data_IF_167771973945
#
_entry.id   IF_167771973945
#
_cell.length_a   1.000
_cell.length_b   1.000
_cell.length_c   1.000
_cell.angle_alpha   90.00
_cell.angle_beta   90.00
_cell.angle_gamma   90.00
#
_symmetry.space_group_name_H-M   'P 1'
#
loop_
_entity.id
_entity.type
_entity.pdbx_description
1 polymer ?
#
# COMPACT_ATOMS: atom_id res chain seq x y z
N UNK A 1 -25.57 7.07 9.28
CA UNK A 1 -24.90 6.20 9.14
C UNK A 1 -24.09 5.67 10.86
N UNK A 2 -23.94 5.27 11.47
CA UNK A 2 -23.54 5.00 12.83
C UNK A 2 -22.18 4.20 12.92
N UNK A 3 -21.14 5.10 12.94
CA UNK A 3 -19.58 4.11 12.81
C UNK A 3 -19.45 3.93 14.23
N UNK A 4 -19.89 2.64 14.58
CA UNK A 4 -18.94 1.26 15.82
C UNK A 4 -18.22 1.66 15.79
N UNK A 5 -17.48 2.05 16.80
CA UNK A 5 -15.72 2.46 17.38
C UNK A 5 -14.79 1.24 17.61
N UNK A 6 -16.26 0.44 18.35
CA UNK A 6 -16.04 -0.48 19.05
C UNK A 6 -16.21 -1.65 17.64
N UNK A 7 -15.22 -1.95 16.58
CA UNK A 7 -15.41 -2.43 15.75
C UNK A 7 -14.09 -3.67 15.44
N UNK A 8 -14.37 -4.81 15.81
CA UNK A 8 -13.31 -5.56 16.46
C UNK A 8 -12.72 -6.25 15.40
N UNK A 9 -12.57 -5.42 14.07
CA UNK A 9 -11.61 -6.13 13.09
C UNK A 9 -11.70 -5.15 11.94
N UNK A 10 -11.39 -3.89 13.25
CA UNK A 10 -11.01 -2.59 12.67
C UNK A 10 -10.04 -2.07 11.97
N UNK A 11 -9.10 -2.90 11.88
CA UNK A 11 -7.69 -2.54 11.25
C UNK A 11 -7.76 -3.63 10.13
N UNK A 12 -8.26 -4.45 9.93
CA UNK A 12 -8.64 -5.55 8.94
C UNK A 12 -8.84 -4.84 7.84
N UNK A 13 -10.42 -4.36 8.29
CA UNK A 13 -11.56 -3.44 7.91
C UNK A 13 -10.79 -2.40 6.72
N UNK A 14 -9.85 -1.19 7.71
CA UNK A 14 -9.25 -0.41 7.03
C UNK A 14 -8.64 -0.79 6.03
N UNK A 15 -7.49 -1.42 5.87
CA UNK A 15 -6.97 -2.18 5.25
C UNK A 15 -7.31 -2.56 3.87
N UNK A 16 -8.49 -3.31 4.23
CA UNK A 16 -9.20 -4.09 3.19
C UNK A 16 -10.30 -3.11 2.10
N UNK A 17 -10.63 -1.85 2.94
CA UNK A 17 -11.03 -0.56 2.63
C UNK A 17 -10.19 0.29 1.96
N UNK A 18 -8.53 0.31 2.23
CA UNK A 18 -7.91 1.15 1.52
C UNK A 18 -7.27 0.00 0.26
N UNK A 19 -7.25 -1.53 0.02
CA UNK A 19 -6.92 -2.17 -1.05
C UNK A 19 -8.03 -2.07 -2.47
N UNK A 20 -9.26 -1.91 -1.82
CA UNK A 20 -10.72 -1.68 -2.25
C UNK A 20 -10.37 0.18 -3.22
N UNK A 21 -10.48 1.07 -2.50
CA UNK A 21 -9.89 2.24 -3.36
C UNK A 21 -8.38 2.36 -3.74
N UNK A 22 -7.70 1.85 -3.75
CA UNK A 22 -6.80 1.64 -4.78
C UNK A 22 -6.74 0.55 -5.79
N UNK A 23 -7.63 -0.58 -5.89
CA UNK A 23 -7.81 -1.39 -6.97
C UNK A 23 -9.14 -0.30 -7.96
N UNK A 24 -10.21 0.62 -7.32
CA UNK A 24 -10.59 1.67 -8.27
C UNK A 24 -9.64 2.10 -8.89
N UNK A 25 -9.32 2.95 -7.65
CA UNK A 25 -8.03 3.91 -8.37
C UNK A 25 -7.28 3.60 -9.51
N UNK A 26 -6.94 2.66 -9.72
CA UNK A 26 -6.07 1.42 -10.72
C UNK A 26 -6.76 1.72 -11.93
N UNK A 27 -7.83 1.11 -11.86
CA UNK A 27 -9.49 1.02 -12.80
C UNK A 27 -9.46 1.93 -13.56
N UNK A 28 -9.85 3.27 -13.14
CA UNK A 28 -10.31 4.74 -13.29
C UNK A 28 -8.76 5.42 -13.81
N UNK A 29 -7.99 5.17 -13.75
CA UNK A 29 -6.25 6.12 -13.71
C UNK A 29 -6.84 7.22 -12.72
N UNK A 30 -7.23 7.14 -11.88
CA UNK A 30 -8.07 8.45 -10.95
C UNK A 30 -6.68 8.77 -10.13
N UNK A 31 -6.03 9.51 -10.44
CA UNK A 31 -4.94 9.78 -9.69
C UNK A 31 -4.96 10.73 -7.87
N UNK A 32 -6.19 11.77 -7.86
CA UNK A 32 -6.38 12.27 -7.33
C UNK A 32 -6.99 11.20 -5.91
N UNK A 33 -7.48 10.14 -6.62
CA UNK A 33 -7.87 8.95 -5.59
C UNK A 33 -6.67 8.25 -4.82
N UNK A 34 -5.42 7.95 -5.84
CA UNK A 34 -4.04 7.78 -5.16
C UNK A 34 -3.50 8.58 -4.43
N UNK A 35 -3.64 10.07 -4.37
CA UNK A 35 -3.35 10.67 -3.33
C UNK A 35 -4.14 11.08 -2.32
N UNK A 36 -5.10 10.50 -2.43
CA UNK A 36 -6.27 10.45 -1.31
C UNK A 36 -5.98 9.40 -0.36
N UNK A 37 -5.79 8.11 -0.52
CA UNK A 37 -4.84 7.11 -0.11
C UNK A 37 -3.63 6.96 0.58
N UNK A 38 -2.93 7.91 0.42
CA UNK A 38 -1.41 8.04 0.47
C UNK A 38 -1.67 8.80 1.81
N UNK A 39 -2.72 9.97 1.60
CA UNK A 39 -3.14 10.97 2.76
C UNK A 39 -3.54 9.77 3.61
N UNK A 40 -4.39 9.86 3.57
CA UNK A 40 -5.36 8.77 4.88
C UNK A 40 -4.13 7.83 5.28
N UNK A 41 -3.59 6.85 4.86
CA UNK A 41 -2.61 6.05 5.10
C UNK A 41 -1.89 6.67 5.86
N UNK A 42 -0.62 8.03 5.50
CA UNK A 42 -0.02 8.68 6.81
C UNK A 42 -0.52 9.40 7.65
N UNK A 43 -2.25 9.45 7.66
CA UNK A 43 -2.69 10.12 9.06
C UNK A 43 -3.00 8.76 10.00
N UNK A 44 -3.47 7.72 9.18
CA UNK A 44 -3.70 6.53 10.02
C UNK A 44 -2.32 6.03 10.53
N UNK A 45 -1.13 5.86 9.90
CA UNK A 45 0.09 5.72 10.93
C UNK A 45 0.70 7.11 11.63
N UNK A 46 0.37 7.90 11.77
CA UNK A 46 0.81 9.03 12.63
C UNK A 46 -0.07 8.73 13.96
N UNK A 47 -1.09 8.51 13.72
CA UNK A 47 -2.57 7.70 15.02
C UNK A 47 -1.73 6.00 15.56
N UNK A 48 -0.78 6.21 15.03
CA UNK A 48 -0.40 4.79 15.58
C UNK A 48 -0.78 3.53 15.08
N UNK A 49 -2.07 3.41 14.05
CA UNK A 49 -2.44 2.43 13.20
C UNK A 49 -1.32 1.86 12.48
N UNK A 50 -0.75 0.37 12.76
CA UNK A 50 0.28 -0.36 12.05
C UNK A 50 0.11 -0.13 10.57
N UNK A 51 1.16 -0.08 10.23
CA UNK A 51 0.77 -0.69 8.37
C UNK A 51 1.30 -1.89 8.77
N UNK A 52 -0.03 -2.61 7.97
CA UNK A 52 0.28 -4.51 7.28
C UNK A 52 0.83 -4.04 6.01
N UNK A 53 1.81 -3.80 5.63
CA UNK A 53 2.54 -4.07 4.41
C UNK A 53 2.00 -4.81 3.80
N UNK A 54 1.02 -5.51 3.40
CA UNK A 54 0.21 -6.66 3.23
C UNK A 54 0.42 -6.95 1.45
N UNK A 55 1.24 -7.77 1.25
CA UNK A 55 1.99 -7.82 -0.09
C UNK A 55 2.57 -6.33 -0.38
N UNK A 56 3.41 -5.06 -0.22
CA UNK A 56 3.88 -4.77 -0.73
C UNK A 56 3.33 -2.98 -1.48
N UNK A 57 2.21 -3.29 -1.36
CA UNK A 57 0.58 -2.58 -2.07
C UNK A 57 1.15 -1.04 -1.60
N UNK A 58 1.78 -0.91 -0.06
CA UNK A 58 1.04 0.49 0.10
C UNK A 58 2.75 0.74 0.36
N UNK A 59 3.89 0.34 -0.24
CA UNK A 59 4.96 0.73 0.10
C UNK A 59 5.51 1.19 -1.37
N UNK A 60 6.26 2.24 -1.59
CA UNK A 60 6.88 2.61 -2.81
C UNK A 60 8.19 1.37 -3.42
N UNK A 61 7.31 1.68 -4.87
CA UNK A 61 8.56 0.26 -5.64
C UNK A 61 10.07 0.66 -6.07
N UNK A 62 10.53 -0.20 -5.55
CA UNK A 62 12.07 0.39 -6.20
C UNK A 62 12.66 0.58 -7.61
N UNK A 63 11.92 -0.26 -8.19
CA UNK A 63 12.16 -0.50 -9.30
C UNK A 63 11.75 0.03 -10.47
N UNK A 64 10.47 1.10 -10.41
CA UNK A 64 9.68 1.29 -11.44
C UNK A 64 8.59 2.72 -10.71
N UNK A 65 9.31 2.88 -9.26
CA UNK A 65 8.54 4.13 -8.44
C UNK A 65 7.44 4.51 -8.79
N UNK A 66 6.44 3.61 -8.36
CA UNK A 66 5.28 3.07 -8.67
C UNK A 66 4.85 3.56 -7.57
N UNK A 67 3.90 4.40 -6.97
CA UNK A 67 3.82 5.34 -5.56
C UNK A 67 2.89 4.09 -4.42
N UNK A 68 2.76 4.48 -3.06
CA UNK A 68 1.66 3.41 -2.72
C UNK A 68 0.68 3.60 -2.64
N UNK A 69 -0.37 2.10 -2.75
CA UNK A 69 -1.42 1.92 -3.81
C UNK A 69 -1.56 1.75 -4.96
N UNK A 70 -0.25 2.18 -5.80
CA UNK A 70 -0.20 2.02 -7.33
C UNK A 70 0.06 1.12 -7.21
N UNK A 71 -0.03 0.08 -8.92
CA UNK A 71 0.12 -0.94 -9.35
C UNK A 71 1.50 -0.63 -9.52
N UNK A 72 1.94 -1.88 -10.14
CA UNK A 72 3.64 -1.78 -10.65
C UNK A 72 3.46 -1.41 -12.46
N UNK A 73 4.24 -0.98 -12.72
CA UNK A 73 4.46 -1.52 -14.33
C UNK A 73 4.97 -1.99 -14.88
N UNK A 74 5.71 -2.34 -15.85
CA UNK A 74 6.33 -3.41 -16.53
C UNK A 74 7.69 -2.41 -17.52
N UNK A 75 8.50 -3.08 -16.14
CA UNK A 75 10.09 -2.32 -16.83
C UNK A 75 11.23 -3.21 -17.50
N UNK A 76 12.25 -2.67 -17.91
CA UNK A 76 13.36 -4.00 -18.81
C UNK A 76 13.72 -4.09 -17.53
N UNK A 77 13.79 -5.78 -17.98
CA UNK A 77 14.77 -6.98 -16.81
C UNK A 77 13.93 -7.31 -15.72
N UNK A 78 12.55 -6.47 -15.47
CA UNK A 78 11.88 -6.78 -14.10
C UNK A 78 10.13 -6.63 -14.54
N UNK A 79 10.32 -7.93 -15.21
CA UNK A 79 8.76 -7.96 -15.59
C UNK A 79 7.83 -8.63 -14.54
N UNK A 80 6.49 -7.69 -14.80
CA UNK A 80 5.67 -7.97 -13.71
C UNK A 80 5.03 -9.25 -13.79
N UNK A 81 5.03 -10.03 -12.34
CA UNK A 81 3.99 -11.28 -12.28
C UNK A 81 2.26 -10.95 -12.27
N UNK A 82 1.56 -12.17 -11.86
CA UNK A 82 0.40 -12.20 -11.11
C UNK A 82 -0.27 -10.97 -10.23
N UNK A 83 0.75 -11.03 -9.45
CA UNK A 83 0.26 -10.06 -8.59
C UNK A 83 0.10 -8.55 -8.88
N UNK A 84 1.17 -8.20 -10.09
CA UNK A 84 1.11 -6.77 -10.62
C UNK A 84 2.11 -6.16 -9.72
N UNK A 85 2.68 -6.50 -8.79
CA UNK A 85 3.47 -6.19 -7.94
C UNK A 85 5.28 -6.29 -8.75
N UNK A 86 6.18 -5.57 -8.70
CA UNK A 86 7.63 -6.12 -8.46
C UNK A 86 7.92 -6.70 -7.03
N UNK A 87 8.50 -7.86 -7.16
CA UNK A 87 8.74 -8.95 -6.30
C UNK A 87 9.76 -7.90 -5.19
N UNK A 88 10.83 -7.28 -5.91
CA UNK A 88 11.28 -6.46 -4.89
C UNK A 88 10.91 -5.40 -3.66
N UNK A 89 9.35 -5.17 -4.14
CA UNK A 89 8.34 -4.12 -3.60
C UNK A 89 7.92 -5.07 -2.41
N UNK A 90 7.46 -6.41 -2.86
CA UNK A 90 6.82 -7.22 -1.68
C UNK A 90 8.03 -7.98 -0.69
N UNK A 91 8.79 -8.29 -1.19
CA UNK A 91 10.20 -8.65 -0.64
C UNK A 91 10.64 -7.65 0.57
N UNK A 92 10.45 -6.28 0.35
CA UNK A 92 11.06 -5.18 1.02
C UNK A 92 9.95 -5.16 1.96
N UNK A 93 8.59 -4.99 2.02
CA UNK A 93 7.59 -4.73 2.80
C UNK A 93 7.53 -6.13 3.91
N UNK A 94 8.06 -7.42 3.39
CA UNK A 94 8.15 -8.38 4.39
C UNK A 94 9.77 -8.93 4.99
N UNK A 95 10.52 -7.94 4.62
CA UNK A 95 11.80 -7.77 5.07
C UNK A 95 12.03 -6.57 6.30
N UNK A 96 10.59 -5.41 6.14
CA UNK A 96 10.25 -4.39 7.03
C UNK A 96 9.61 -5.00 8.29
N UNK A 97 8.88 -6.01 8.09
CA UNK A 97 7.83 -6.50 9.08
C UNK A 97 8.31 -7.38 9.93
N UNK A 98 9.46 -8.25 9.20
CA UNK A 98 10.66 -8.71 10.47
C UNK A 98 11.66 -7.90 11.00
N UNK A 99 11.66 -6.72 10.57
CA UNK A 99 12.58 -5.51 11.18
C UNK A 99 14.23 -5.73 10.60
N UNK A 100 14.11 -6.46 9.94
CA UNK A 100 15.55 -6.31 8.73
C UNK A 100 16.32 -5.31 8.60
N UNK A 101 15.02 -4.42 7.75
CA UNK A 101 14.91 -3.03 7.35
C UNK A 101 14.25 -2.07 8.38
N UNK A 102 14.33 -0.49 8.20
CA UNK A 102 13.40 0.34 9.00
C UNK A 102 12.29 0.27 7.70
N UNK A 103 11.20 0.00 8.44
CA UNK A 103 9.78 0.30 7.45
C UNK A 103 10.14 1.37 6.71
N UNK A 104 10.22 1.13 4.96
CA UNK A 104 10.49 1.95 3.87
C UNK A 104 9.76 3.19 4.24
N UNK A 105 10.36 4.17 3.86
CA UNK A 105 9.36 5.81 4.35
C UNK A 105 8.25 5.67 2.85
N UNK A 106 7.25 5.95 3.80
CA UNK A 106 6.02 5.39 2.93
C UNK A 106 5.73 6.08 1.73
N UNK A 107 6.72 7.32 2.09
CA UNK A 107 6.64 8.13 0.72
C UNK A 107 8.33 8.82 0.13
N UNK A 108 8.89 9.08 -0.85
CA UNK A 108 10.08 9.76 -1.36
C UNK A 108 9.58 11.35 -1.09
#
# INVERSE_FOLDING_TARGET
>A
MQINIDEPDATEQFWAGMREAAAAAARHRDNSLYEAIVKIGKSALAQGIELVPSGGLFLWCPICSAQSGQQCINTPRHPLDESRLHPERTELAEKAMRGEVPLPKPFG
#
